data_IF_305833837221
#
_entry.id   IF_305833837221
#
_cell.length_a   1.000
_cell.length_b   1.000
_cell.length_c   1.000
_cell.angle_alpha   90.00
_cell.angle_beta   90.00
_cell.angle_gamma   90.00
#
_symmetry.space_group_name_H-M   'P 1'
#
loop_
_entity.id
_entity.type
_entity.pdbx_description
1 polymer ?
#
# COMPACT_ATOMS: atom_id res chain seq x y z
N UNK A 1 43.45 -20.52 42.13
CA UNK A 1 42.28 -20.27 42.41
C UNK A 1 41.94 -18.49 41.60
N UNK A 2 40.80 -19.01 41.32
CA UNK A 2 39.88 -17.59 41.03
C UNK A 2 40.79 -16.10 40.47
N UNK A 3 40.54 -15.44 39.20
CA UNK A 3 38.95 -15.58 38.36
C UNK A 3 38.95 -15.11 37.05
N UNK A 4 38.80 -15.99 36.11
CA UNK A 4 37.85 -15.32 35.03
C UNK A 4 36.98 -14.56 35.40
N UNK A 5 36.88 -13.08 35.31
CA UNK A 5 35.79 -12.31 34.95
C UNK A 5 35.92 -11.38 34.02
N UNK A 6 35.16 -10.86 33.17
CA UNK A 6 34.33 -10.04 32.25
C UNK A 6 34.92 -9.92 31.16
N UNK A 7 34.40 -11.49 30.29
CA UNK A 7 33.98 -10.73 28.78
C UNK A 7 32.30 -10.69 28.88
N UNK A 8 32.23 -9.37 28.62
CA UNK A 8 31.12 -9.30 28.62
C UNK A 8 30.31 -7.40 28.25
N UNK A 9 31.14 -6.93 26.98
CA UNK A 9 30.68 -5.61 26.82
C UNK A 9 29.52 -6.22 25.50
N UNK A 10 28.36 -6.23 26.11
CA UNK A 10 27.41 -5.70 25.42
C UNK A 10 27.25 -4.50 24.29
N UNK A 11 26.96 -4.90 22.92
CA UNK A 11 26.98 -4.13 22.13
C UNK A 11 26.89 -1.95 22.04
N UNK A 12 28.07 -1.99 21.63
CA UNK A 12 28.12 -0.86 20.89
C UNK A 12 26.59 -0.69 19.61
N UNK A 13 25.62 -0.15 20.55
CA UNK A 13 24.57 0.44 19.71
C UNK A 13 25.02 1.30 19.00
N UNK A 14 25.77 1.36 17.45
CA UNK A 14 26.03 2.16 16.61
C UNK A 14 24.58 2.79 16.38
N UNK A 15 24.50 3.80 16.96
CA UNK A 15 23.42 4.89 16.29
C UNK A 15 23.46 5.04 14.78
N UNK A 16 22.62 4.60 14.22
CA UNK A 16 22.40 5.10 12.70
C UNK A 16 21.86 6.45 13.02
N UNK A 17 22.79 7.49 12.41
CA UNK A 17 22.53 8.75 12.55
C UNK A 17 21.16 8.34 11.14
N UNK A 18 20.28 7.86 11.23
CA UNK A 18 18.97 8.13 10.81
C UNK A 18 18.75 9.71 11.45
N UNK A 19 18.74 10.99 10.40
CA UNK A 19 18.00 11.46 11.00
C UNK A 19 16.38 11.47 11.84
N UNK A 20 16.12 11.81 12.92
CA UNK A 20 14.75 11.68 13.14
C UNK A 20 13.85 12.86 12.79
N UNK A 21 13.06 12.32 12.54
CA UNK A 21 11.61 13.51 12.38
C UNK A 21 11.54 14.62 13.36
N UNK A 22 11.67 15.68 13.51
CA UNK A 22 11.64 16.89 14.12
C UNK A 22 10.22 16.96 14.91
N UNK A 23 9.92 17.13 16.06
CA UNK A 23 8.48 17.74 16.50
C UNK A 23 7.54 18.52 15.34
N UNK A 24 8.32 19.84 15.00
CA UNK A 24 7.89 20.30 14.10
C UNK A 24 7.10 20.25 12.62
N UNK A 25 8.32 19.34 11.81
CA UNK A 25 7.72 18.43 10.72
C UNK A 25 7.33 17.63 10.92
N UNK A 26 6.78 16.93 12.15
CA UNK A 26 5.59 16.09 12.18
C UNK A 26 4.24 16.67 12.32
N UNK A 27 4.02 17.92 13.30
CA UNK A 27 3.45 18.66 13.05
C UNK A 27 3.00 19.44 11.62
N UNK A 28 3.88 19.82 10.92
CA UNK A 28 3.76 20.49 9.71
C UNK A 28 2.99 19.63 8.64
N UNK A 29 3.59 18.25 8.57
CA UNK A 29 3.32 17.12 8.09
C UNK A 29 1.47 16.39 8.16
N UNK A 30 1.16 16.90 9.21
CA UNK A 30 -0.28 16.37 10.08
C UNK A 30 -0.94 17.23 9.44
N UNK A 31 -0.43 18.88 9.35
CA UNK A 31 -1.04 19.75 9.10
C UNK A 31 -1.60 19.71 7.70
N UNK A 32 -0.91 19.20 6.71
CA UNK A 32 -0.91 18.95 5.18
C UNK A 32 -2.55 18.19 4.89
N UNK A 33 -2.20 16.99 5.97
CA UNK A 33 -3.15 16.13 5.33
C UNK A 33 -4.52 16.63 6.28
N UNK A 34 -4.88 17.02 7.95
CA UNK A 34 -5.50 17.24 8.64
C UNK A 34 -6.33 18.68 8.32
N UNK A 35 -5.23 19.52 7.36
CA UNK A 35 -5.84 20.88 7.87
C UNK A 35 -5.12 21.69 8.85
N UNK A 36 -5.38 23.05 9.34
CA UNK A 36 -4.99 23.87 9.80
C UNK A 36 -5.48 23.89 11.42
N UNK A 37 -5.38 22.39 12.68
CA UNK A 37 -5.84 21.99 13.64
C UNK A 37 -4.35 22.23 14.51
N UNK A 38 -5.15 22.10 15.58
CA UNK A 38 -4.52 22.20 17.00
C UNK A 38 -3.74 21.39 17.25
N UNK A 39 -2.23 21.27 17.93
CA UNK A 39 -1.36 20.12 18.04
C UNK A 39 -2.10 19.14 18.76
N UNK A 40 -2.84 19.11 19.96
CA UNK A 40 -3.52 18.70 20.65
C UNK A 40 -4.75 17.79 20.12
N UNK A 41 -6.29 18.51 18.90
CA UNK A 41 -6.25 17.33 17.69
C UNK A 41 -5.85 16.64 16.94
N UNK A 42 -4.30 16.93 16.63
CA UNK A 42 -3.95 16.32 15.60
C UNK A 42 -3.19 14.99 16.42
N UNK A 43 -3.12 15.07 17.35
CA UNK A 43 -1.97 13.76 18.16
C UNK A 43 -3.69 13.33 19.03
N UNK A 44 -4.01 13.56 19.10
CA UNK A 44 -5.85 13.00 19.48
C UNK A 44 -6.55 11.79 17.97
N UNK A 45 -6.70 12.58 16.89
CA UNK A 45 -6.52 11.89 15.89
C UNK A 45 -5.25 10.81 15.44
N UNK A 46 -4.39 10.95 16.02
CA UNK A 46 -3.52 10.03 15.70
C UNK A 46 -3.44 8.84 17.30
N UNK A 47 -4.35 9.19 18.02
CA UNK A 47 -4.55 8.38 19.19
C UNK A 47 -3.22 8.93 20.12
N UNK A 48 -1.91 9.34 20.39
CA UNK A 48 -1.13 9.82 20.73
C UNK A 48 -1.07 10.17 22.08
N UNK A 49 -1.10 9.88 23.46
CA UNK A 49 -1.44 10.25 24.57
C UNK A 49 -0.53 11.79 25.03
N UNK A 50 -1.18 12.46 25.66
CA UNK A 50 -0.56 13.72 26.10
C UNK A 50 0.57 14.05 26.81
N UNK A 51 1.35 12.81 27.71
CA UNK A 51 1.79 12.84 28.04
C UNK A 51 2.74 12.48 27.09
N UNK A 52 2.48 11.60 25.93
CA UNK A 52 3.54 11.34 25.23
C UNK A 52 4.49 12.47 24.34
N UNK A 53 3.11 13.23 23.86
CA UNK A 53 3.52 14.55 22.97
C UNK A 53 3.93 15.80 23.85
N UNK A 54 3.78 16.12 24.53
CA UNK A 54 4.21 16.42 25.66
C UNK A 54 5.86 16.04 25.91
N UNK A 55 6.27 14.73 26.06
CA UNK A 55 7.83 14.30 26.29
C UNK A 55 8.39 15.20 24.87
N UNK A 56 8.07 14.86 23.57
CA UNK A 56 7.96 15.08 22.39
C UNK A 56 8.66 16.48 22.38
N UNK A 57 7.92 17.17 22.67
CA UNK A 57 7.58 18.89 22.27
C UNK A 57 9.17 19.26 23.22
N UNK A 58 9.23 18.69 24.40
CA UNK A 58 10.42 19.32 25.56
C UNK A 58 11.83 18.59 24.57
N UNK A 59 11.74 17.60 24.04
CA UNK A 59 13.00 17.08 23.64
C UNK A 59 13.41 17.36 22.44
N UNK A 60 12.51 17.96 21.54
CA UNK A 60 12.37 18.61 20.04
C UNK A 60 11.95 17.25 18.92
N UNK A 61 12.28 16.02 19.64
CA UNK A 61 12.26 14.86 18.82
C UNK A 61 11.13 14.05 18.78
N UNK A 62 10.50 13.47 17.63
CA UNK A 62 9.70 11.77 18.04
C UNK A 62 10.10 10.96 17.75
N UNK A 63 9.53 9.96 19.14
CA UNK A 63 9.55 8.52 18.64
C UNK A 63 8.60 7.76 17.70
N UNK A 64 9.05 7.18 17.01
CA UNK A 64 8.58 6.61 16.11
C UNK A 64 7.27 5.50 16.11
N UNK A 65 7.56 5.00 17.46
CA UNK A 65 6.79 4.17 18.01
C UNK A 65 4.80 3.84 17.85
N UNK A 66 4.86 5.38 18.48
CA UNK A 66 3.38 5.66 18.64
C UNK A 66 2.93 6.61 17.72
N UNK A 67 4.05 7.01 16.83
CA UNK A 67 3.48 7.76 15.51
C UNK A 67 3.05 7.29 14.62
N UNK A 68 4.23 5.70 14.12
CA UNK A 68 3.68 4.95 12.69
C UNK A 68 2.52 4.33 13.40
N UNK A 69 2.38 3.58 14.83
CA UNK A 69 1.27 2.94 14.78
C UNK A 69 0.03 3.92 14.78
N UNK A 70 -0.14 5.05 15.01
CA UNK A 70 -1.13 6.39 15.40
C UNK A 70 -1.37 6.27 13.24
N UNK A 71 -0.42 6.68 12.65
CA UNK A 71 -0.48 7.06 11.25
C UNK A 71 -0.79 5.51 10.48
N UNK A 72 -0.71 4.39 11.12
CA UNK A 72 -1.23 2.89 10.35
C UNK A 72 -2.57 2.90 10.94
N UNK A 73 -3.28 3.19 12.08
CA UNK A 73 -4.67 3.21 12.46
C UNK A 73 -5.29 4.12 12.16
N UNK A 74 -4.79 5.51 11.34
CA UNK A 74 -5.35 6.67 10.70
C UNK A 74 -5.49 6.12 9.14
N UNK A 75 -5.06 4.77 8.34
CA UNK A 75 -4.51 4.74 7.10
C UNK A 75 -3.81 5.53 6.46
N UNK A 76 -2.69 6.86 7.34
CA UNK A 76 -1.95 7.42 6.76
C UNK A 76 -0.72 6.91 5.71
N UNK A 77 -0.46 6.75 4.74
CA UNK A 77 0.74 6.17 4.07
C UNK A 77 2.42 6.61 4.86
N UNK A 78 2.86 5.48 5.50
CA UNK A 78 4.36 6.08 6.23
C UNK A 78 5.07 6.12 5.38
N UNK A 79 5.71 6.25 4.10
CA UNK A 79 6.21 6.34 2.38
C UNK A 79 5.50 7.67 2.47
N UNK A 80 4.72 8.50 2.43
CA UNK A 80 4.33 9.44 2.29
C UNK A 80 4.65 10.78 3.27
N UNK A 81 4.77 9.84 5.03
CA UNK A 81 4.49 10.91 6.02
C UNK A 81 5.92 11.31 6.10
N UNK A 82 7.32 9.66 5.92
CA UNK A 82 8.45 9.73 6.32
C UNK A 82 9.01 10.36 5.52
N UNK A 83 8.83 9.62 4.02
CA UNK A 83 9.71 10.45 2.76
C UNK A 83 8.70 10.54 1.23
N UNK A 84 8.27 12.07 1.81
CA UNK A 84 7.67 13.12 0.64
C UNK A 84 8.07 12.82 -0.66
N UNK A 85 9.28 12.82 -0.65
CA UNK A 85 10.38 13.50 -1.65
C UNK A 85 10.90 11.91 -2.51
N UNK A 86 10.61 10.91 -1.80
CA UNK A 86 11.62 9.86 -2.12
C UNK A 86 10.27 8.99 -2.59
N UNK A 87 10.61 8.24 -4.07
CA UNK A 87 10.21 7.05 -4.43
C UNK A 87 10.59 5.95 -3.56
N UNK A 88 9.84 5.18 -2.95
CA UNK A 88 10.35 4.31 -1.99
C UNK A 88 10.11 2.94 -2.47
N UNK A 89 10.55 2.18 -3.10
CA UNK A 89 10.54 0.83 -3.63
C UNK A 89 9.93 -0.66 -3.07
N UNK A 90 8.53 -0.64 -3.09
CA UNK A 90 7.29 -1.34 -2.67
C UNK A 90 8.00 -2.54 -3.39
N UNK A 91 8.34 -3.37 -2.60
CA UNK A 91 8.61 -4.46 -3.22
C UNK A 91 7.50 -5.75 -3.93
N UNK A 92 8.07 -6.22 -4.96
CA UNK A 92 6.91 -6.78 -5.84
C UNK A 92 6.90 -8.38 -5.26
N UNK A 93 5.54 -9.05 -4.78
CA UNK A 93 5.64 -10.48 -4.83
C UNK A 93 7.00 -11.26 -4.95
N UNK A 94 7.27 -10.94 -6.48
CA UNK A 94 8.23 -12.02 -6.86
C UNK A 94 9.63 -11.85 -6.93
N UNK A 95 10.07 -11.14 -6.16
CA UNK A 95 11.32 -10.02 -5.48
C UNK A 95 11.31 -10.67 -4.09
N UNK A 96 10.26 -10.97 -3.22
CA UNK A 96 10.58 -11.58 -2.08
C UNK A 96 10.76 -12.47 -1.99
N UNK A 97 11.60 -13.17 -1.79
CA UNK A 97 12.48 -14.37 -1.06
C UNK A 97 11.39 -15.13 -0.40
N UNK A 98 10.20 -15.49 -0.57
CA UNK A 98 9.43 -16.13 -0.03
C UNK A 98 9.94 -17.45 0.05
N UNK A 99 10.42 -17.78 1.12
CA UNK A 99 10.43 -19.31 1.66
C UNK A 99 8.85 -19.78 1.71
N UNK A 100 8.94 -20.90 0.83
CA UNK A 100 7.29 -20.74 0.48
C UNK A 100 6.70 -20.85 2.42
N UNK A 101 5.75 -20.30 2.67
CA UNK A 101 5.47 -20.49 4.02
C UNK A 101 4.33 -21.40 4.12
N UNK A 102 4.92 -22.43 4.61
CA UNK A 102 4.20 -23.70 5.17
C UNK A 102 2.97 -23.19 5.49
N UNK A 103 1.83 -23.41 5.26
CA UNK A 103 -0.09 -23.21 5.37
C UNK A 103 -0.50 -22.80 4.37
N UNK A 104 -0.49 -22.73 3.30
CA UNK A 104 -1.63 -22.25 2.42
C UNK A 104 -1.69 -23.10 1.02
N UNK A 105 -1.50 -24.42 0.62
CA UNK A 105 -1.56 -24.82 -0.38
C UNK A 105 -2.50 -25.73 -0.88
N UNK A 106 -3.53 -25.75 0.04
CA UNK A 106 -4.57 -26.64 0.19
C UNK A 106 -6.20 -25.86 -0.17
N UNK A 107 -6.03 -24.58 -0.08
CA UNK A 107 -7.29 -23.52 0.14
C UNK A 107 -7.52 -22.83 -1.51
N UNK A 108 -6.18 -22.38 -1.93
CA UNK A 108 -6.16 -21.90 -2.97
C UNK A 108 -7.15 -21.53 -3.73
N UNK A 109 -7.05 -22.91 -4.12
CA UNK A 109 -8.01 -23.28 -5.59
C UNK A 109 -9.52 -23.64 -5.07
N UNK A 110 -10.06 -23.44 -4.16
CA UNK A 110 -11.62 -23.44 -4.42
C UNK A 110 -11.82 -22.31 -4.00
N UNK A 111 -11.02 -21.32 -3.86
CA UNK A 111 -11.53 -20.00 -3.36
C UNK A 111 -11.11 -19.35 -4.66
N UNK A 112 -10.11 -19.59 -5.08
CA UNK A 112 -9.96 -19.18 -7.12
C UNK A 112 -11.21 -18.79 -7.77
N UNK A 113 -12.34 -19.77 -7.59
CA UNK A 113 -13.40 -20.11 -8.68
C UNK A 113 -14.58 -18.98 -8.08
N UNK A 114 -14.78 -19.48 -6.70
CA UNK A 114 -15.89 -18.07 -6.40
C UNK A 114 -15.01 -17.40 -6.21
N UNK A 115 -14.19 -16.80 -6.35
CA UNK A 115 -13.88 -15.12 -6.23
C UNK A 115 -13.67 -14.60 -7.57
N UNK A 116 -13.10 -15.09 -8.56
CA UNK A 116 -13.76 -15.50 -9.97
C UNK A 116 -15.31 -15.03 -10.57
N UNK A 117 -15.90 -15.87 -9.98
CA UNK A 117 -17.60 -15.31 -10.01
C UNK A 117 -18.16 -14.82 -9.27
N UNK A 118 -17.49 -14.29 -7.88
CA UNK A 118 -17.77 -12.65 -7.64
C UNK A 118 -17.40 -11.83 -8.53
N UNK A 119 -16.40 -11.43 -8.94
CA UNK A 119 -15.36 -10.66 -9.82
C UNK A 119 -15.60 -10.48 -10.67
N UNK A 120 -16.79 -11.83 -11.36
CA UNK A 120 -18.00 -11.67 -12.75
C UNK A 120 -18.90 -10.94 -12.70
N UNK A 121 -19.33 -11.16 -11.00
CA UNK A 121 -21.00 -10.42 -11.09
C UNK A 121 -20.78 -9.31 -10.77
N UNK A 122 -19.36 -8.73 -10.61
CA UNK A 122 -19.30 -7.33 -10.06
C UNK A 122 -18.96 -6.34 -11.46
N UNK A 123 -18.25 -7.51 -12.20
CA UNK A 123 -17.85 -6.65 -13.20
C UNK A 123 -18.93 -6.19 -14.63
N UNK A 124 -20.22 -7.45 -14.26
CA UNK A 124 -20.86 -7.29 -15.89
C UNK A 124 -21.56 -6.12 -15.71
N UNK A 125 -22.31 -5.44 -14.32
CA UNK A 125 -22.83 -3.68 -14.48
C UNK A 125 -21.72 -2.79 -15.20
N UNK A 126 -20.42 -2.91 -15.39
CA UNK A 126 -19.76 -2.10 -16.30
C UNK A 126 -19.74 -2.56 -17.69
N UNK A 127 -19.82 -3.59 -18.12
CA UNK A 127 -20.65 -4.15 -19.52
C UNK A 127 -21.39 -3.26 -20.11
N UNK A 128 -22.62 -3.81 -19.24
CA UNK A 128 -23.94 -2.94 -19.38
C UNK A 128 -23.95 -1.70 -19.57
N UNK A 129 -23.79 -0.92 -18.77
CA UNK A 129 -23.19 0.83 -18.50
C UNK A 129 -22.76 1.07 -19.67
N UNK A 130 -21.32 0.59 -20.10
CA UNK A 130 -20.78 1.10 -21.62
C UNK A 130 -21.11 0.62 -22.94
N UNK A 131 -22.53 -0.55 -22.32
CA UNK A 131 -22.58 -0.92 -23.96
C UNK A 131 -21.58 -1.63 -24.66
N UNK A 132 -20.59 -2.31 -23.40
CA UNK A 132 -19.70 -3.37 -24.41
C UNK A 132 -20.31 -4.65 -24.46
N UNK A 133 -20.42 -5.45 -25.69
CA UNK A 133 -20.48 -6.27 -26.04
C UNK A 133 -19.91 -7.36 -25.13
N UNK A 134 -20.82 -8.82 -24.67
CA UNK A 134 -20.54 -9.52 -23.38
C UNK A 134 -20.05 -10.36 -23.92
N UNK A 135 -18.46 -10.29 -25.17
CA UNK A 135 -17.67 -11.11 -25.51
C UNK A 135 -16.28 -11.59 -24.44
N UNK A 136 -16.04 -12.64 -24.62
CA UNK A 136 -15.02 -13.40 -23.87
C UNK A 136 -13.71 -12.71 -23.64
N UNK A 137 -13.72 -11.96 -24.47
CA UNK A 137 -12.09 -10.86 -24.58
C UNK A 137 -12.73 -10.13 -23.97
N UNK A 138 -14.07 -9.00 -23.98
CA UNK A 138 -14.07 -8.00 -23.06
C UNK A 138 -14.25 -8.64 -21.40
N UNK A 139 -15.39 -9.20 -21.29
CA UNK A 139 -14.95 -10.52 -19.43
C UNK A 139 -13.83 -10.11 -19.18
N UNK A 140 -12.71 -11.39 -19.77
CA UNK A 140 -11.58 -11.72 -19.38
C UNK A 140 -10.60 -10.06 -18.99
N UNK A 141 -10.71 -9.29 -20.01
CA UNK A 141 -10.02 -8.07 -19.66
C UNK A 141 -10.53 -7.27 -18.21
N UNK A 142 -11.81 -6.78 -18.19
CA UNK A 142 -12.20 -6.61 -17.18
C UNK A 142 -11.68 -6.94 -15.64
N UNK A 143 -12.15 -8.40 -16.18
CA UNK A 143 -12.05 -9.41 -14.57
C UNK A 143 -10.76 -9.46 -14.22
N UNK A 144 -9.38 -9.19 -15.25
CA UNK A 144 -8.45 -9.48 -14.88
C UNK A 144 -7.85 -8.29 -14.31
N UNK A 145 -8.02 -6.91 -14.75
CA UNK A 145 -8.36 -5.40 -14.30
C UNK A 145 -8.54 -5.19 -13.26
N UNK A 146 -9.88 -6.10 -12.75
CA UNK A 146 -10.70 -6.07 -11.57
C UNK A 146 -9.80 -6.79 -10.57
N UNK A 147 -9.48 -7.88 -10.63
CA UNK A 147 -8.81 -8.94 -10.03
C UNK A 147 -7.59 -8.09 -9.36
N UNK A 148 -6.73 -7.32 -10.59
CA UNK A 148 -5.17 -6.44 -9.95
C UNK A 148 -5.76 -5.45 -9.28
N UNK A 149 -6.91 -4.54 -9.21
CA UNK A 149 -7.18 -3.34 -8.54
C UNK A 149 -7.76 -4.16 -7.05
N UNK A 150 -8.32 -5.39 -6.95
CA UNK A 150 -8.00 -5.80 -5.56
C UNK A 150 -6.95 -6.19 -5.08
N UNK A 151 -6.54 -6.67 -5.78
CA UNK A 151 -5.02 -7.53 -5.18
C UNK A 151 -4.25 -6.12 -5.02
N UNK A 152 -4.81 -4.81 -5.04
CA UNK A 152 -3.72 -3.96 -4.80
C UNK A 152 -2.72 -3.70 -5.74
N UNK A 153 -2.64 -3.98 -7.39
CA UNK A 153 -1.84 -4.69 -7.86
C UNK A 153 -1.69 -3.76 -9.49
N UNK A 154 -2.17 -2.38 -9.51
CA UNK A 154 -2.70 -1.55 -10.75
C UNK A 154 -1.33 -1.01 -10.77
N UNK A 155 -0.29 -1.28 -11.66
CA UNK A 155 1.24 -0.70 -12.07
C UNK A 155 0.38 0.39 -13.35
N UNK A 156 1.30 1.33 -13.84
CA UNK A 156 0.54 2.52 -14.36
C UNK A 156 0.83 1.38 -16.12
N UNK A 157 2.02 0.89 -15.82
CA UNK A 157 2.87 -0.32 -17.24
C UNK A 157 1.27 -1.09 -17.36
N UNK A 158 0.77 -2.19 -16.77
CA UNK A 158 -0.40 -3.10 -16.45
C UNK A 158 -1.51 -2.06 -16.68
N UNK A 159 -1.93 -1.34 -16.14
CA UNK A 159 -3.29 -0.28 -16.45
C UNK A 159 -3.31 -0.19 -18.28
N UNK A 160 -1.58 0.53 -18.56
CA UNK A 160 -1.82 0.81 -19.87
C UNK A 160 -1.76 -0.36 -21.20
N UNK A 161 -1.26 -1.40 -20.80
CA UNK A 161 -1.55 -2.63 -21.63
C UNK A 161 -2.38 -3.07 -21.59
N UNK A 162 -3.62 -3.15 -20.48
CA UNK A 162 -4.77 -3.46 -20.35
C UNK A 162 -5.84 -2.59 -21.55
N UNK A 163 -5.71 -1.32 -21.16
CA UNK A 163 -6.09 -0.01 -22.21
C UNK A 163 -5.36 -0.38 -23.48
N UNK A 164 -4.56 0.02 -24.11
CA UNK A 164 -4.09 -0.55 -24.79
C UNK A 164 -4.64 -1.95 -25.45
N UNK A 165 -4.55 -3.06 -25.05
CA UNK A 165 -5.75 -4.17 -25.26
C UNK A 165 -7.13 -3.93 -25.71
N UNK A 166 -7.84 -3.26 -24.83
CA UNK A 166 -9.06 -2.62 -24.77
C UNK A 166 -9.25 -1.78 -26.23
N UNK A 167 -8.37 -1.30 -26.76
CA UNK A 167 -8.51 -0.18 -27.89
C UNK A 167 -8.53 -0.86 -29.24
N UNK A 168 -7.29 -2.04 -28.96
CA UNK A 168 -7.06 -2.99 -30.36
C UNK A 168 -8.27 -3.42 -30.59
N UNK A 169 -9.09 -4.47 -29.44
CA UNK A 169 -10.18 -5.46 -29.75
C UNK A 169 -10.68 -4.23 -30.84
N UNK A 170 -11.40 -2.73 -30.23
CA UNK A 170 -12.77 -2.06 -29.81
C UNK A 170 -11.99 -1.78 -32.09
N UNK A 171 -10.85 -1.51 -32.48
CA UNK A 171 -10.76 -1.21 -33.54
C UNK A 171 -10.42 -2.12 -34.64
N UNK A 172 -10.53 -3.50 -34.51
CA UNK A 172 -10.54 -4.73 -35.12
C UNK A 172 -12.28 -4.73 -35.82
N UNK A 173 -13.02 -4.54 -34.12
CA UNK A 173 -14.61 -4.42 -34.93
C UNK A 173 -15.09 -3.89 -35.47
N UNK A 174 -13.94 -2.70 -35.30
CA UNK A 174 -14.78 -1.50 -36.51
C UNK A 174 -13.83 -1.70 -37.94
N UNK A 175 -13.06 -2.08 -38.20
CA UNK A 175 -12.72 -2.67 -39.77
C UNK A 175 -13.05 -3.57 -40.21
N UNK A 176 -13.52 -4.84 -38.97
CA UNK A 176 -14.36 -6.05 -39.97
C UNK A 176 -15.91 -5.72 -40.31
N UNK A 177 -16.33 -4.54 -39.28
CA UNK A 177 -17.60 -3.83 -39.68
C UNK A 177 -17.54 -3.07 -41.35
N UNK A 178 -16.44 -2.73 -41.43
CA UNK A 178 -16.25 -1.77 -42.55
C UNK A 178 -16.11 -2.87 -43.70
N UNK A 179 -15.45 -3.72 -43.75
CA UNK A 179 -15.50 -4.68 -45.25
C UNK A 179 -16.52 -5.56 -45.36
N UNK A 180 -17.75 -5.17 -44.71
CA UNK A 180 -19.06 -6.05 -45.02
C UNK A 180 -20.20 -5.23 -45.20
#
# INVERSE_FOLDING_TARGET
MSNDAHLNSTHRLQKSKAEMLSMEECVTRLKLYYGDQSLASLMRYLGIPTSTYSNWRKRGTVTYDHLVQGLIRAGISLDWFFAPQRQLDYPRPSQLHLAESNGGGYQRQQNDTNEVLAALAEVKPYLQRYQLSETQVNQSLLLQTYLAARADHVSVDFALDKVAQALRVCQKEQENAAQD
#
